data_IF_184422707025
#
_entry.id   IF_184422707025
#
_cell.length_a   1.000
_cell.length_b   1.000
_cell.length_c   1.000
_cell.angle_alpha   90.00
_cell.angle_beta   90.00
_cell.angle_gamma   90.00
#
_symmetry.space_group_name_H-M   'P 1'
#
loop_
_entity.id
_entity.type
_entity.pdbx_description
1 polymer ?
#
# COMPACT_ATOMS: atom_id res chain seq x y z
N UNK A 1 -16.34 11.70 -0.10
CA UNK A 1 -15.07 12.06 -0.02
C UNK A 1 -14.11 11.46 -0.84
N UNK A 2 -13.46 11.92 -1.75
CA UNK A 2 -12.67 10.75 -2.82
C UNK A 2 -10.60 11.43 -2.13
N UNK A 3 -10.03 11.00 -1.05
CA UNK A 3 -8.66 11.76 -1.06
C UNK A 3 -7.80 10.76 -2.40
N UNK A 4 -8.26 9.97 -2.32
CA UNK A 4 -7.28 8.61 -3.58
C UNK A 4 -7.13 7.74 -2.78
N UNK A 5 -5.81 7.07 -3.00
CA UNK A 5 -5.36 5.85 -2.45
C UNK A 5 -3.74 5.53 -2.23
N UNK A 6 -2.70 5.34 -1.25
CA UNK A 6 -1.68 5.51 -0.75
C UNK A 6 -1.35 3.76 -1.14
N UNK A 7 -0.14 3.44 -1.89
CA UNK A 7 0.17 2.17 -1.93
C UNK A 7 1.59 1.97 -2.37
N UNK A 8 2.45 0.69 -1.76
CA UNK A 8 3.70 0.72 -1.26
C UNK A 8 3.75 -0.59 -2.06
N UNK A 9 5.01 -0.68 -3.13
CA UNK A 9 5.01 -1.69 -3.56
C UNK A 9 6.84 -2.38 -3.53
N UNK A 10 7.30 -3.62 -3.83
CA UNK A 10 8.74 -3.65 -3.68
C UNK A 10 8.59 -4.12 -5.12
N UNK A 11 9.88 -3.25 -5.43
CA UNK A 11 10.67 -4.38 -6.74
C UNK A 11 11.58 -4.79 -6.71
N UNK A 12 11.82 -5.51 -6.56
CA UNK A 12 12.89 -6.91 -6.51
C UNK A 12 13.95 -7.08 -8.34
N UNK A 13 15.20 -6.39 -8.01
CA UNK A 13 15.96 -6.38 -9.31
C UNK A 13 16.56 -7.95 -9.61
N UNK A 14 15.88 -8.77 -10.33
CA UNK A 14 16.52 -10.37 -10.41
C UNK A 14 17.41 -9.97 -11.40
N UNK A 15 17.66 -9.63 -12.39
CA UNK A 15 19.03 -9.13 -13.06
C UNK A 15 19.03 -7.84 -14.19
N UNK A 16 19.98 -7.67 -14.51
CA UNK A 16 20.17 -6.40 -15.74
C UNK A 16 18.77 -6.17 -16.19
N UNK A 17 17.90 -6.82 -16.68
CA UNK A 17 16.49 -6.51 -17.93
C UNK A 17 15.58 -7.29 -16.89
N UNK A 18 15.74 -7.55 -15.92
CA UNK A 18 14.49 -8.14 -15.15
C UNK A 18 14.38 -7.76 -13.86
N UNK A 19 13.03 -7.16 -13.67
CA UNK A 19 12.59 -6.93 -12.48
C UNK A 19 11.23 -7.59 -11.92
N UNK A 20 10.87 -7.83 -10.95
CA UNK A 20 9.50 -8.22 -10.55
C UNK A 20 8.86 -7.55 -9.54
N UNK A 21 8.09 -7.04 -9.55
CA UNK A 21 6.93 -5.83 -8.28
C UNK A 21 6.06 -6.73 -7.91
N UNK A 22 5.97 -6.73 -6.45
CA UNK A 22 4.85 -6.80 -5.50
C UNK A 22 4.27 -5.63 -4.92
N UNK A 23 2.85 -5.27 -4.89
CA UNK A 23 1.86 -4.36 -4.08
C UNK A 23 2.26 -5.56 -2.44
N UNK A 24 2.80 -4.76 -1.87
CA UNK A 24 3.12 -4.89 -0.25
C UNK A 24 2.29 -4.59 0.73
N UNK A 25 1.33 -3.11 0.47
CA UNK A 25 0.70 -2.58 1.46
C UNK A 25 -0.26 -1.54 0.64
N UNK A 26 -1.42 -1.06 0.52
CA UNK A 26 -2.04 -0.20 0.12
C UNK A 26 -3.42 0.43 1.16
N UNK A 27 -3.57 1.69 1.32
CA UNK A 27 -5.10 1.90 1.76
C UNK A 27 -5.30 3.15 0.62
N UNK A 28 -6.91 3.45 0.51
CA UNK A 28 -7.85 3.64 0.18
C UNK A 28 -8.48 5.12 1.36
N UNK A 29 -9.45 6.07 0.33
CA UNK A 29 -9.93 6.77 1.45
C UNK A 29 -9.30 7.76 2.81
N UNK A 30 -10.61 8.48 3.32
CA UNK A 30 -9.27 9.44 4.18
C UNK A 30 -9.46 8.49 5.37
N UNK A 31 -8.49 9.22 6.25
CA UNK A 31 -7.88 8.13 7.61
C UNK A 31 -7.81 9.44 8.54
N UNK A 32 -8.44 10.40 8.41
CA UNK A 32 -8.44 11.42 9.30
C UNK A 32 -7.42 12.32 9.27
N UNK A 33 -7.25 13.06 10.44
CA UNK A 33 -6.37 14.72 10.28
C UNK A 33 -5.21 14.18 10.60
N UNK A 34 -4.98 13.69 12.08
CA UNK A 34 -3.60 12.81 12.46
C UNK A 34 -2.37 11.87 11.97
N UNK A 35 -1.42 12.04 12.12
CA UNK A 35 -0.56 11.26 11.72
C UNK A 35 -0.52 9.66 12.25
N UNK A 36 -0.66 9.01 10.82
CA UNK A 36 -0.59 7.43 11.54
C UNK A 36 0.36 6.85 11.08
N UNK A 37 0.82 5.84 11.96
CA UNK A 37 2.35 4.96 11.67
C UNK A 37 1.98 4.33 10.62
N UNK A 38 2.18 3.51 9.85
CA UNK A 38 2.48 2.09 8.97
C UNK A 38 3.53 1.65 8.97
N UNK A 39 3.62 0.08 9.26
CA UNK A 39 4.34 -0.93 9.35
C UNK A 39 4.06 -1.97 8.19
N UNK A 40 5.21 -1.92 7.25
CA UNK A 40 5.13 -2.51 6.20
C UNK A 40 6.32 -4.06 6.49
N UNK A 41 5.75 -5.22 6.49
CA UNK A 41 6.58 -6.42 6.14
C UNK A 41 7.33 -6.48 5.01
N UNK A 42 8.78 -6.60 4.56
CA UNK A 42 8.85 -7.03 3.34
C UNK A 42 10.50 -7.92 3.52
N UNK A 43 10.01 -8.74 2.66
CA UNK A 43 11.65 -10.04 2.59
C UNK A 43 12.11 -9.48 1.04
N UNK A 44 12.72 -8.59 0.94
CA UNK A 44 13.26 -8.80 -0.54
C UNK A 44 14.71 -9.58 -0.87
N UNK A 45 14.70 -10.65 -2.43
CA UNK A 45 15.74 -11.40 -2.31
C UNK A 45 16.49 -10.24 -2.66
N UNK A 46 17.70 -9.81 -2.62
CA UNK A 46 18.93 -9.58 -3.22
C UNK A 46 18.97 -7.85 -3.61
N UNK A 47 18.69 -7.12 -4.29
CA UNK A 47 18.77 -5.95 -4.45
C UNK A 47 17.35 -5.28 -5.34
N UNK A 48 16.74 -4.01 -4.33
CA UNK A 48 15.13 -3.89 -4.32
C UNK A 48 15.24 -2.52 -4.14
N UNK A 49 13.97 -2.13 -4.78
CA UNK A 49 12.93 -0.15 -4.68
C UNK A 49 12.21 -0.64 -3.62
N UNK A 50 11.89 0.25 -2.84
CA UNK A 50 10.78 0.50 -2.25
C UNK A 50 10.27 1.48 -3.01
N UNK A 51 8.72 1.27 -3.36
CA UNK A 51 8.04 1.96 -4.48
C UNK A 51 6.92 2.75 -3.68
N UNK A 52 7.03 4.03 -3.22
CA UNK A 52 5.78 4.75 -2.64
C UNK A 52 4.94 5.44 -3.33
N UNK A 53 3.68 5.13 -4.23
CA UNK A 53 2.82 5.23 -5.10
C UNK A 53 1.42 6.03 -4.52
N UNK A 54 1.50 7.23 -4.34
CA UNK A 54 0.81 8.55 -4.02
C UNK A 54 -1.02 8.11 -5.56
N UNK A 55 -1.90 8.28 -5.46
CA UNK A 55 -2.93 8.48 -6.58
C UNK A 55 -4.19 9.09 -6.24
N UNK A 56 -3.92 10.61 -6.63
CA UNK A 56 -4.72 11.15 -6.24
C UNK A 56 -6.36 11.36 -6.23
N UNK A 57 -7.03 11.15 -5.39
CA UNK A 57 -8.77 10.92 -6.12
C UNK A 57 -9.66 11.86 -6.62
N UNK A 58 -10.42 11.83 -6.96
CA UNK A 58 -10.96 13.22 -7.76
C UNK A 58 -11.27 14.60 -6.81
N UNK A 59 -11.68 14.25 -5.59
CA UNK A 59 -11.62 15.41 -4.83
C UNK A 59 -10.67 16.46 -4.24
N UNK A 60 -10.85 17.61 -3.98
CA UNK A 60 -9.97 18.61 -3.38
C UNK A 60 -9.94 18.76 -1.83
N UNK A 61 -10.75 18.28 -1.23
CA UNK A 61 -11.07 18.28 0.23
C UNK A 61 -9.97 17.47 0.91
N UNK A 62 -8.83 17.02 0.69
CA UNK A 62 -7.80 15.80 1.40
C UNK A 62 -6.70 15.82 0.02
N UNK A 63 -5.55 15.85 0.95
CA UNK A 63 -4.10 15.36 0.80
C UNK A 63 -3.69 13.85 0.73
N UNK A 64 -2.73 13.37 0.61
CA UNK A 64 -1.90 12.71 1.28
C UNK A 64 -0.45 12.79 1.03
N UNK A 65 -0.24 13.03 2.56
CA UNK A 65 1.46 13.14 3.07
C UNK A 65 2.02 11.77 3.92
N UNK A 66 3.24 11.90 3.49
CA UNK A 66 4.20 10.92 4.00
C UNK A 66 5.44 11.64 4.55
N UNK A 67 5.77 11.37 5.95
CA UNK A 67 7.10 11.49 6.31
C UNK A 67 8.02 10.13 7.34
N UNK A 68 8.76 10.62 7.94
CA UNK A 68 9.97 9.91 8.98
C UNK A 68 9.85 8.46 8.49
N UNK A 69 10.27 8.26 6.97
CA UNK A 69 10.47 6.80 6.38
C UNK A 69 11.60 6.35 6.64
N UNK A 70 11.60 5.53 7.45
CA UNK A 70 12.71 4.36 8.37
C UNK A 70 12.57 3.08 7.60
N UNK A 71 13.38 2.20 7.33
CA UNK A 71 13.98 0.86 6.99
C UNK A 71 14.51 0.09 8.38
N UNK A 72 13.74 -0.50 9.02
CA UNK A 72 14.61 -1.56 10.29
C UNK A 72 14.99 -3.30 9.29
N UNK A 73 15.86 -3.51 9.88
CA UNK A 73 16.28 -5.12 9.93
C UNK A 73 16.13 -5.80 11.04
N UNK A 74 14.73 -5.67 11.77
CA UNK A 74 13.93 -7.27 12.75
C UNK A 74 13.27 -7.84 12.03
N UNK A 75 12.68 -9.43 12.72
CA UNK A 75 12.16 -10.49 12.38
C UNK A 75 10.50 -10.06 12.78
N UNK A 76 10.41 -9.02 13.77
CA UNK A 76 8.98 -8.63 14.04
C UNK A 76 8.41 -7.44 13.41
N UNK A 77 8.25 -7.36 12.30
CA UNK A 77 7.49 -6.39 11.64
C UNK A 77 6.28 -7.10 11.47
N UNK A 78 4.77 -6.41 11.86
CA UNK A 78 3.94 -6.86 11.50
C UNK A 78 2.94 -5.83 10.75
N UNK A 79 2.10 -5.98 9.60
CA UNK A 79 1.68 -5.28 8.91
C UNK A 79 0.61 -4.38 9.98
N UNK A 80 0.73 -3.05 9.03
CA UNK A 80 0.15 -1.99 10.53
C UNK A 80 -0.58 -0.87 8.81
N UNK A 81 -1.43 -0.36 8.96
CA UNK A 81 -2.80 -1.70 9.40
C UNK A 81 -3.37 -2.36 9.08
N UNK A 82 -3.99 -3.27 9.86
CA UNK A 82 -4.63 -4.60 9.36
C UNK A 82 -5.20 -4.73 7.90
N UNK A 83 -5.84 -3.58 7.40
CA UNK A 83 -6.72 -3.17 6.84
C UNK A 83 -5.30 -2.80 5.31
N UNK A 84 -4.52 -2.74 5.55
CA UNK A 84 -3.44 -2.17 4.46
C UNK A 84 -3.19 -3.86 3.85
N UNK A 85 -3.11 -4.39 3.71
CA UNK A 85 -2.84 -5.88 3.52
C UNK A 85 -3.41 -5.94 1.84
N UNK A 86 -2.59 -6.29 1.18
CA UNK A 86 -3.26 -6.14 -0.67
C UNK A 86 -4.34 -7.61 -0.45
N UNK A 87 -3.85 -8.38 0.03
CA UNK A 87 -4.52 -9.68 0.20
C UNK A 87 -6.23 -9.27 0.83
N UNK A 88 -6.36 -8.39 1.26
CA UNK A 88 -7.84 -8.08 2.09
C UNK A 88 -7.99 -6.71 1.15
N UNK A 89 -7.30 -6.15 0.42
CA UNK A 89 -7.23 -5.32 -0.92
C UNK A 89 -8.46 -5.81 -1.92
N UNK A 90 -7.67 -6.92 -2.06
CA UNK A 90 -7.80 -7.79 -3.37
C UNK A 90 -9.49 -8.34 -3.78
N UNK A 91 -9.84 -8.71 -2.26
CA UNK A 91 -11.11 -9.32 -1.53
C UNK A 91 -12.01 -7.93 -1.88
N UNK A 92 -11.51 -6.66 -1.30
CA UNK A 92 -12.36 -5.07 -1.63
C UNK A 92 -12.33 -4.60 -3.22
N UNK A 93 -11.74 -5.14 -4.21
CA UNK A 93 -11.60 -5.17 -5.25
C UNK A 93 -12.84 -6.38 -6.14
N UNK A 94 -13.03 -7.34 -5.30
CA UNK A 94 -14.04 -8.06 -5.41
C UNK A 94 -15.77 -7.96 -4.28
N UNK A 95 -16.32 -6.21 -4.68
CA UNK A 95 -16.61 -5.39 -4.42
C UNK A 95 -17.84 -6.53 -4.08
N UNK A 96 -18.27 -7.18 -3.14
CA UNK A 96 -19.67 -7.94 -2.74
C UNK A 96 -20.61 -6.72 -2.32
N UNK A 97 -21.10 -5.90 -3.06
CA UNK A 97 -22.35 -4.70 -3.04
C UNK A 97 -23.61 -5.50 -4.12
N UNK A 98 -24.66 -5.40 -3.17
CA UNK A 98 -25.91 -6.05 -4.34
C UNK A 98 -26.27 -5.47 -5.40
N UNK A 99 -25.34 -4.67 -6.29
CA UNK A 99 -25.78 -3.69 -7.43
C UNK A 99 -24.63 -4.10 -8.17
N UNK A 100 -24.12 -4.50 -8.54
CA UNK A 100 -22.84 -5.37 -9.71
C UNK A 100 -22.00 -6.43 -9.81
N UNK A 101 -23.14 -7.25 -9.84
CA UNK A 101 -22.79 -8.65 -10.33
C UNK A 101 -21.36 -9.69 -9.59
N UNK A 102 -22.33 -10.88 -8.66
CA UNK A 102 -21.19 -11.70 -8.71
C UNK A 102 -20.53 -11.93 -6.44
N UNK A 103 -21.41 -12.19 -6.17
CA UNK A 103 -20.19 -13.35 -4.87
C UNK A 103 -19.86 -14.42 -5.47
#
# INVERSE_FOLDING_TARGET
MDVGRLMIYVRSIVSANFTSESLVWALAGPRGPEWKHAFVPIQPNGRYQIIIEGVRGKSFEGDIAVDDIGVLQTESCKLQPFEADPAEVSQALVTCRFEEDFC
#
